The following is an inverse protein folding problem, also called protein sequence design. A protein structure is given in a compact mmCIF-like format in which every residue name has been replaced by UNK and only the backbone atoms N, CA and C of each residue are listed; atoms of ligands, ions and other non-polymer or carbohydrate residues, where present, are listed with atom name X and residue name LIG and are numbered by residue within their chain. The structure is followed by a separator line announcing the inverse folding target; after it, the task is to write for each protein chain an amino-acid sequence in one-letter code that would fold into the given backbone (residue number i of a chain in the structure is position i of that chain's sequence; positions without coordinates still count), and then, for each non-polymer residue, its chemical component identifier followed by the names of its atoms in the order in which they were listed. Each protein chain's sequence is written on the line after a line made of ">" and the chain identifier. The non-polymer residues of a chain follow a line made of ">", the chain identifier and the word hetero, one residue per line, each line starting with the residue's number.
data_IF_464636883223
#
_entry.id   IF_464636883223
#
_cell.length_a   1.000
_cell.length_b   1.000
_cell.length_c   1.000
_cell.angle_alpha   90.00
_cell.angle_beta   90.00
_cell.angle_gamma   90.00
#
_symmetry.space_group_name_H-M   'P 1'
#
loop_
_entity.id
_entity.type
_entity.pdbx_description
1 polymer ?
#
# COMPACT_ATOMS: atom_id res chain seq x y z
N UNK A 1 18.30 16.39 -2.85
CA UNK A 1 17.16 15.47 -1.82
C UNK A 1 17.45 14.60 -2.22
N UNK A 2 18.10 13.21 -1.54
CA UNK A 2 17.55 12.08 -2.08
C UNK A 2 16.02 11.88 -2.20
N UNK A 3 15.42 11.06 -2.84
CA UNK A 3 13.43 11.11 -3.24
C UNK A 3 13.44 9.97 -1.77
N UNK A 4 12.69 10.45 -0.91
CA UNK A 4 12.28 9.55 0.01
C UNK A 4 11.20 8.78 -0.21
N UNK A 5 11.40 7.24 0.49
CA UNK A 5 10.90 6.09 -0.40
C UNK A 5 10.00 5.84 0.70
N UNK A 6 8.76 5.68 0.36
CA UNK A 6 7.31 4.91 1.37
C UNK A 6 6.93 4.49 1.18
N UNK A 7 6.77 3.03 2.09
CA UNK A 7 6.29 1.93 2.06
C UNK A 7 4.61 2.16 2.25
N UNK A 8 3.76 1.71 1.31
CA UNK A 8 2.26 1.50 1.62
C UNK A 8 1.73 0.07 1.61
N UNK A 9 0.79 -0.51 2.26
CA UNK A 9 0.04 -1.82 1.98
C UNK A 9 -1.83 -1.14 1.42
N UNK A 10 -1.84 -1.84 0.13
CA UNK A 10 -3.49 -1.47 -0.45
C UNK A 10 -4.06 -2.77 -0.26
N UNK A 11 -5.13 -3.27 0.45
CA UNK A 11 -5.84 -4.42 0.03
C UNK A 11 -6.41 -4.27 -1.65
N UNK A 12 -6.09 -5.20 -2.00
CA UNK A 12 -6.60 -5.30 -3.48
C UNK A 12 -8.36 -5.04 -3.21
N UNK A 13 -8.66 -4.36 -4.71
CA UNK A 13 -10.37 -3.64 -4.73
C UNK A 13 -10.53 -2.55 -3.57
N UNK A 14 -9.19 -2.00 -2.83
CA UNK A 14 -9.75 -1.21 -2.22
C UNK A 14 -8.66 0.29 -2.55
N UNK A 15 -8.59 1.62 -1.76
CA UNK A 15 -7.66 2.23 -1.49
C UNK A 15 -7.58 3.36 -0.45
N UNK A 16 -6.77 3.99 -0.42
CA UNK A 16 -6.09 4.98 0.73
C UNK A 16 -5.40 6.12 -0.09
N UNK A 17 -6.10 7.19 0.88
CA UNK A 17 -5.81 8.65 0.39
C UNK A 17 -4.37 8.69 1.35
N UNK A 18 -3.47 9.41 0.22
CA UNK A 18 -1.84 9.96 0.84
C UNK A 18 -1.88 11.49 0.65
N UNK A 19 -1.65 12.16 2.38
CA UNK A 19 -1.01 13.35 2.31
C UNK A 19 0.30 13.29 1.64
N UNK A 20 0.58 14.56 1.06
CA UNK A 20 2.16 15.32 0.89
C UNK A 20 2.41 16.47 0.81
N UNK A 21 3.49 17.22 1.10
CA UNK A 21 3.70 18.17 1.89
C UNK A 21 4.25 19.40 0.52
N UNK A 22 4.17 18.90 -0.19
CA UNK A 22 4.47 19.44 -1.54
C UNK A 22 2.95 19.49 -2.54
N UNK A 23 2.92 20.63 -3.74
CA UNK A 23 2.10 20.48 -4.84
C UNK A 23 2.19 19.72 -5.71
N UNK A 24 1.47 18.72 -6.02
CA UNK A 24 1.83 17.54 -6.86
C UNK A 24 1.09 18.42 -8.29
N UNK A 25 2.05 17.66 -9.03
CA UNK A 25 2.37 17.99 -10.65
C UNK A 25 1.88 16.53 -11.27
N UNK A 26 2.49 15.69 -11.28
CA UNK A 26 2.48 14.73 -12.27
C UNK A 26 2.37 13.09 -11.25
N UNK A 27 1.98 12.25 -11.94
CA UNK A 27 1.80 11.26 -10.96
C UNK A 27 2.69 10.08 -12.34
N UNK A 28 3.59 9.06 -11.87
CA UNK A 28 3.95 7.82 -12.45
C UNK A 28 3.87 6.52 -12.31
N UNK A 29 2.66 5.93 -12.06
CA UNK A 29 2.82 4.90 -11.66
C UNK A 29 3.80 3.56 -13.04
N UNK A 30 4.01 2.79 -11.97
CA UNK A 30 5.06 1.99 -12.39
C UNK A 30 4.32 0.65 -13.61
N UNK A 31 3.46 0.15 -12.22
CA UNK A 31 2.43 -0.96 -13.46
C UNK A 31 1.05 -0.48 -12.89
N UNK A 32 0.42 -0.85 -13.80
CA UNK A 32 -1.36 0.38 -13.88
C UNK A 32 -1.68 -1.16 -13.93
N UNK A 33 -1.55 -2.67 -13.64
CA UNK A 33 -1.99 -3.75 -13.34
C UNK A 33 -2.25 -3.79 -11.73
N UNK A 34 -1.07 -3.30 -11.18
CA UNK A 34 -0.52 -3.89 -9.91
C UNK A 34 -1.49 -2.59 -9.29
N UNK A 35 -1.18 -1.46 -9.12
CA UNK A 35 -2.20 0.05 -8.42
C UNK A 35 -2.63 0.88 -9.27
N UNK A 36 -3.26 1.84 -9.53
CA UNK A 36 -3.31 3.19 -9.70
C UNK A 36 -3.22 4.28 -8.64
N UNK A 37 -3.12 5.59 -9.06
CA UNK A 37 -2.83 6.65 -8.53
C UNK A 37 -3.38 8.17 -9.08
N UNK A 38 -4.13 8.46 -8.58
CA UNK A 38 -5.01 9.82 -8.95
C UNK A 38 -4.94 10.87 -7.72
N UNK A 39 -4.76 12.10 -8.49
CA UNK A 39 -4.63 13.12 -7.45
C UNK A 39 -6.06 13.38 -7.10
N UNK A 40 -6.22 13.67 -5.74
CA UNK A 40 -7.59 14.03 -5.73
C UNK A 40 -7.67 15.84 -5.57
N UNK A 41 -6.57 16.23 -5.15
CA UNK A 41 -6.44 18.05 -4.72
C UNK A 41 -4.84 18.01 -4.84
N UNK A 42 -4.61 19.29 -5.05
CA UNK A 42 -3.02 19.72 -5.21
C UNK A 42 -2.06 19.16 -3.80
N UNK A 43 -2.46 18.63 -3.16
CA UNK A 43 -1.68 17.97 -2.27
C UNK A 43 -2.30 16.66 -1.48
N UNK A 44 -2.94 15.80 -2.37
CA UNK A 44 -3.59 14.24 -1.68
C UNK A 44 -4.18 13.93 -3.09
N UNK A 45 -3.60 12.27 -2.63
CA UNK A 45 -3.56 11.71 -4.04
C UNK A 45 -4.56 10.11 -3.37
N UNK A 46 -5.03 9.91 -4.08
CA UNK A 46 -5.66 8.06 -4.25
C UNK A 46 -4.85 7.19 -4.31
N UNK A 47 -4.83 6.14 -4.06
CA UNK A 47 -3.44 5.03 -4.51
C UNK A 47 -4.70 3.66 -4.32
N UNK A 48 -4.63 3.02 -5.14
CA UNK A 48 -6.18 2.24 -5.59
C UNK A 48 -5.22 0.69 -5.88
N UNK A 49 -5.48 -0.03 -5.27
CA UNK A 49 -5.07 -1.75 -4.70
C UNK A 49 -6.00 -2.42 -6.59
N UNK A 50 -5.12 -2.76 -7.35
CA UNK A 50 -6.08 -3.38 -8.16
C UNK A 50 -5.81 -4.83 -8.69
N UNK A 51 -4.16 -5.25 -8.37
CA UNK A 51 -4.05 -6.62 -9.17
C UNK A 51 -2.68 -7.18 -7.46
N UNK A 52 -2.70 -8.40 -7.23
CA UNK A 52 -1.77 -8.22 -5.97
C UNK A 52 -0.31 -8.22 -6.32
N UNK A 53 0.23 -8.00 -5.89
CA UNK A 53 2.11 -7.39 -6.49
C UNK A 53 2.68 -6.05 -5.34
N UNK A 54 3.81 -6.03 -6.29
CA UNK A 54 4.61 -4.80 -5.64
C UNK A 54 4.80 -3.86 -7.04
N UNK A 55 4.68 -2.55 -6.68
CA UNK A 55 4.67 -1.51 -7.74
C UNK A 55 5.20 -0.13 -7.21
N UNK A 56 5.42 0.39 -8.05
CA UNK A 56 5.60 2.34 -7.34
C UNK A 56 5.10 2.99 -7.71
N UNK A 57 4.96 4.35 -7.38
CA UNK A 57 4.13 5.45 -7.49
C UNK A 57 4.91 6.59 -7.24
N UNK A 58 5.32 7.48 -8.43
CA UNK A 58 6.58 8.39 -8.49
C UNK A 58 5.64 9.99 -8.45
N UNK A 59 6.01 10.43 -7.57
CA UNK A 59 5.40 11.74 -7.14
C UNK A 59 6.27 13.31 -7.67
N UNK A 60 6.15 14.12 -9.00
CA UNK A 60 6.68 15.07 -9.41
C UNK A 60 5.35 16.48 -9.15
N UNK A 61 6.35 17.01 -9.10
CA UNK A 61 5.98 18.82 -9.00
C UNK A 61 5.22 18.98 -10.44
N UNK A 62 4.69 20.16 -10.77
CA UNK A 62 4.18 21.06 -12.37
C UNK A 62 6.42 21.44 -12.87
N UNK A 63 6.99 21.59 -12.27
CA UNK A 63 8.50 21.78 -12.54
C UNK A 63 8.99 20.16 -12.58
N UNK A 64 8.15 19.41 -12.91
CA UNK A 64 8.99 18.00 -13.12
C UNK A 64 10.18 17.47 -12.07
N UNK A 65 10.31 18.19 -10.67
CA UNK A 65 11.14 17.91 -9.45
C UNK A 65 10.37 16.52 -8.98
N UNK A 66 10.98 15.59 -8.48
CA UNK A 66 11.20 14.64 -7.89
C UNK A 66 10.66 15.11 -6.60
N UNK A 67 9.10 14.31 -5.92
CA UNK A 67 8.63 14.92 -4.78
C UNK A 67 8.77 13.61 -3.73
N UNK A 68 8.97 12.60 -4.15
CA UNK A 68 9.21 10.96 -3.60
C UNK A 68 8.75 10.19 -4.26
N UNK A 69 8.65 9.15 -3.90
CA UNK A 69 8.26 7.68 -4.30
C UNK A 69 7.49 7.05 -3.71
N UNK A 70 6.20 6.32 -3.14
CA UNK A 70 5.58 5.31 -3.03
C UNK A 70 5.77 3.97 -3.69
N UNK A 71 5.96 3.15 -3.00
CA UNK A 71 6.69 1.56 -2.78
C UNK A 71 4.86 0.86 -2.50
N UNK A 72 4.35 0.83 -3.38
CA UNK A 72 2.84 -0.12 -2.81
C UNK A 72 2.54 -1.37 -3.02
N UNK A 73 2.17 -1.88 -1.81
CA UNK A 73 2.17 -3.73 -1.96
C UNK A 73 0.78 -3.85 -1.85
N UNK A 74 0.47 -4.42 -3.28
CA UNK A 74 -1.13 -4.66 -3.01
C UNK A 74 -1.00 -6.33 -2.39
N UNK A 75 -2.33 -6.76 -1.54
CA UNK A 75 -2.21 -7.81 -1.32
C UNK A 75 -3.67 -8.15 -0.52
N UNK A 76 -4.15 -9.33 -0.19
CA UNK A 76 -4.83 -9.95 0.42
C UNK A 76 -5.57 -9.06 1.76
N UNK A 77 -6.47 -8.53 1.85
CA UNK A 77 -7.27 -8.06 3.66
C UNK A 77 -7.38 -9.45 4.30
N UNK A 78 -6.85 -9.61 5.30
CA UNK A 78 -6.46 -10.43 6.49
C UNK A 78 -6.73 -10.19 7.58
N UNK A 79 -7.50 -9.11 7.71
CA UNK A 79 -7.58 -8.48 9.13
C UNK A 79 -9.27 -9.56 9.46
N UNK A 80 -10.30 -9.89 8.41
CA UNK A 80 -11.10 -10.70 9.23
C UNK A 80 -10.89 -11.66 9.76
N UNK A 81 -9.49 -12.80 8.86
CA UNK A 81 -9.15 -13.58 9.40
C UNK A 81 -8.63 -13.87 10.34
N UNK A 82 -7.84 -12.62 11.15
CA UNK A 82 -6.92 -12.11 12.08
C UNK A 82 -7.80 -12.17 13.20
N UNK A 83 -8.50 -11.58 13.18
CA UNK A 83 -10.03 -11.73 14.37
C UNK A 83 -10.62 -12.86 14.69
N UNK A 84 -10.53 -13.53 13.76
CA UNK A 84 -11.26 -15.01 13.65
C UNK A 84 -10.31 -16.22 14.48
N UNK A 85 -9.31 -15.84 14.11
CA UNK A 85 -7.87 -16.54 14.88
C UNK A 85 -7.86 -16.36 16.21
N UNK A 86 -8.35 -14.58 16.64
CA UNK A 86 -7.99 -13.99 18.15
C UNK A 86 -9.05 -14.86 18.93
N UNK A 87 -10.50 -14.91 18.11
CA UNK A 87 -11.35 -15.24 19.16
C UNK A 87 -11.56 -16.86 19.18
N UNK A 88 -11.08 -17.47 18.54
CA UNK A 88 -10.60 -19.57 18.74
C UNK A 88 -9.25 -19.58 19.28
N UNK A 89 -8.22 -18.96 19.43
CA UNK A 89 -7.02 -18.70 19.73
C UNK A 89 -6.52 -17.47 20.54
N UNK A 90 -7.20 -16.54 21.77
CA UNK A 90 -7.00 -15.03 22.20
C UNK A 90 -5.70 -15.50 22.86
N UNK A 91 -4.91 -16.71 23.38
CA UNK A 91 -3.56 -17.04 23.37
C UNK A 91 -2.38 -16.97 22.49
N UNK A 92 -2.78 -17.57 21.64
CA UNK A 92 -1.89 -17.87 20.56
C UNK A 92 -1.13 -16.23 19.95
N UNK A 93 0.14 -16.27 19.77
CA UNK A 93 0.86 -15.14 19.51
C UNK A 93 1.17 -15.53 17.54
N UNK A 94 -0.12 -15.35 17.17
CA UNK A 94 -0.07 -15.54 15.39
C UNK A 94 -0.06 -14.25 15.09
N UNK A 95 0.97 -13.89 13.72
CA UNK A 95 1.03 -13.03 12.66
C UNK A 95 0.93 -13.21 11.42
N UNK A 96 0.21 -12.70 11.03
CA UNK A 96 -0.72 -12.99 9.50
C UNK A 96 -0.56 -11.59 8.48
N UNK A 97 -0.03 -11.89 7.51
CA UNK A 97 -0.02 -10.97 6.31
C UNK A 97 -0.10 -11.29 5.11
N UNK A 98 -0.22 -10.45 4.03
CA UNK A 98 0.36 -10.92 2.53
C UNK A 98 1.47 -10.63 2.32
N UNK A 99 2.09 -11.70 1.40
CA UNK A 99 3.35 -11.82 0.87
C UNK A 99 3.02 -12.58 -0.51
N UNK A 100 3.57 -11.88 -1.38
CA UNK A 100 3.24 -12.63 -3.14
C UNK A 100 2.55 -12.97 -2.99
N UNK A 101 1.02 -12.17 -2.83
CA UNK A 101 -0.18 -12.84 -2.96
C UNK A 101 -0.93 -13.93 -2.03
N UNK A 102 -0.30 -14.54 -1.36
CA UNK A 102 -0.34 -15.67 -1.01
C UNK A 102 -0.57 -14.72 0.66
N UNK A 103 -1.58 -15.61 1.56
CA UNK A 103 -1.73 -15.08 3.10
C UNK A 103 -0.35 -15.94 3.63
N UNK A 104 -0.01 -15.44 4.56
CA UNK A 104 1.21 -16.09 5.89
C UNK A 104 1.10 -15.82 6.86
N UNK A 105 0.50 -17.39 7.84
CA UNK A 105 0.59 -17.24 9.08
C UNK A 105 2.13 -17.56 9.35
N UNK A 106 2.33 -16.69 10.90
CA UNK A 106 3.34 -17.95 11.37
C UNK A 106 3.14 -17.08 12.98
N UNK A 107 3.82 -18.25 13.49
CA UNK A 107 3.76 -17.85 15.52
C UNK A 107 3.42 -19.42 16.30
N UNK A 108 3.60 -18.91 17.00
CA UNK A 108 3.65 -20.18 18.09
C UNK A 108 1.99 -20.42 18.66
N UNK A 109 1.29 -21.67 19.05
CA UNK A 109 0.73 -22.05 19.81
C UNK A 109 0.82 -23.08 21.21
N UNK A 110 0.25 -21.77 22.03
CA UNK A 110 0.57 -22.47 23.42
C UNK A 110 -0.57 -23.92 23.81
#
# INVERSE_FOLDING_TARGET
>A
SNPTIHRIFVPVSQSVTIQVNSTLGDIVVGDEKIADAQPMTDKTLYVIGKGVGTTTVNLFSEDKRSLGTLQVEVGQDVSDMAAAIRQVAPRARIEIGSINGKIRLSGHVK
#
